data_IF_289647751521
#
_entry.id   IF_289647751521
#
_cell.length_a   1.000
_cell.length_b   1.000
_cell.length_c   1.000
_cell.angle_alpha   90.00
_cell.angle_beta   90.00
_cell.angle_gamma   90.00
#
_symmetry.space_group_name_H-M   'P 1'
#
loop_
_entity.id
_entity.type
_entity.pdbx_description
1 polymer ?
#
# COMPACT_ATOMS: atom_id res chain seq x y z
N UNK A 1 -33.36 -40.57 -84.80
CA UNK A 1 -33.23 -41.08 -83.66
C UNK A 1 -34.21 -41.00 -82.74
N UNK A 2 -34.43 -41.89 -81.76
CA UNK A 2 -35.55 -41.49 -80.79
C UNK A 2 -35.47 -41.37 -79.44
N UNK A 3 -36.37 -40.92 -78.90
CA UNK A 3 -36.60 -40.02 -77.75
C UNK A 3 -36.42 -40.87 -76.65
N UNK A 4 -35.54 -40.79 -76.01
CA UNK A 4 -34.92 -42.10 -75.21
C UNK A 4 -35.84 -41.74 -73.79
N UNK A 5 -36.93 -40.66 -73.48
CA UNK A 5 -37.30 -40.55 -72.55
C UNK A 5 -39.02 -41.82 -72.64
N UNK A 6 -38.84 -42.69 -71.45
CA UNK A 6 -40.59 -43.05 -71.71
C UNK A 6 -41.66 -42.77 -70.94
N UNK A 7 -42.02 -41.93 -71.93
CA UNK A 7 -43.30 -41.22 -71.47
C UNK A 7 -44.95 -41.81 -71.74
N UNK A 8 -44.61 -43.21 -71.34
CA UNK A 8 -45.70 -44.73 -70.93
C UNK A 8 -46.41 -44.50 -69.79
N UNK A 9 -48.22 -44.70 -69.72
CA UNK A 9 -48.47 -44.33 -68.73
C UNK A 9 -48.61 -45.74 -68.55
N UNK A 10 -48.75 -45.90 -67.00
CA UNK A 10 -48.66 -47.20 -66.24
C UNK A 10 -49.80 -48.08 -65.88
N UNK A 11 -50.22 -49.14 -66.41
CA UNK A 11 -51.79 -49.80 -65.86
C UNK A 11 -50.88 -50.02 -64.31
N UNK A 12 -52.15 -50.10 -63.49
CA UNK A 12 -52.37 -50.19 -61.46
C UNK A 12 -51.94 -51.72 -61.71
N UNK A 13 -51.83 -52.54 -62.45
CA UNK A 13 -52.41 -54.05 -61.87
C UNK A 13 -51.38 -55.15 -62.66
N UNK A 14 -50.60 -54.48 -63.06
CA UNK A 14 -48.83 -55.13 -63.85
C UNK A 14 -47.65 -55.04 -62.68
N UNK A 15 -46.89 -55.86 -62.31
CA UNK A 15 -45.43 -56.07 -61.52
C UNK A 15 -44.86 -55.55 -62.82
N UNK A 16 -44.83 -54.32 -63.86
CA UNK A 16 -43.79 -54.38 -64.51
C UNK A 16 -42.99 -52.93 -63.95
N UNK A 17 -41.84 -53.91 -63.91
CA UNK A 17 -40.34 -52.73 -63.31
C UNK A 17 -40.26 -52.45 -64.72
N UNK A 18 -40.19 -51.07 -65.07
CA UNK A 18 -39.43 -50.53 -66.05
C UNK A 18 -38.28 -49.98 -65.64
N UNK A 19 -37.14 -50.81 -66.38
CA UNK A 19 -35.98 -50.51 -65.92
C UNK A 19 -34.84 -49.72 -67.17
N UNK A 20 -34.69 -48.63 -66.97
CA UNK A 20 -34.07 -47.28 -67.85
C UNK A 20 -32.72 -48.25 -68.65
N UNK A 21 -32.45 -48.10 -69.54
CA UNK A 21 -31.14 -48.40 -70.54
C UNK A 21 -29.78 -48.20 -70.02
N UNK A 22 -28.45 -49.20 -69.73
CA UNK A 22 -27.77 -48.24 -69.10
C UNK A 22 -27.04 -47.27 -70.07
N UNK A 23 -27.43 -46.86 -71.01
CA UNK A 23 -26.87 -46.28 -72.16
C UNK A 23 -27.52 -44.76 -71.67
N UNK A 24 -28.61 -45.09 -71.53
CA UNK A 24 -28.99 -43.19 -71.00
C UNK A 24 -28.74 -43.21 -69.25
N UNK A 25 -28.90 -44.44 -68.33
CA UNK A 25 -28.08 -43.88 -67.31
C UNK A 25 -26.82 -43.32 -67.54
N UNK A 26 -25.35 -44.00 -68.49
CA UNK A 26 -24.35 -43.28 -68.87
C UNK A 26 -24.93 -41.88 -69.16
N UNK A 27 -25.31 -41.48 -70.16
CA UNK A 27 -25.36 -40.32 -70.51
C UNK A 27 -25.81 -39.06 -69.70
N UNK A 28 -26.71 -39.57 -68.64
CA UNK A 28 -27.40 -38.96 -67.33
C UNK A 28 -26.39 -38.23 -66.67
N UNK A 29 -25.63 -39.47 -66.34
CA UNK A 29 -24.19 -39.30 -64.98
C UNK A 29 -23.51 -38.63 -65.95
N UNK A 30 -22.86 -38.63 -67.17
CA UNK A 30 -22.02 -38.01 -67.89
C UNK A 30 -22.69 -36.37 -68.17
N UNK A 31 -24.39 -35.92 -68.40
CA UNK A 31 -24.41 -34.58 -68.59
C UNK A 31 -24.61 -34.07 -66.86
N UNK A 32 -24.78 -34.52 -65.82
CA UNK A 32 -24.72 -34.37 -64.70
C UNK A 32 -23.56 -34.12 -63.75
N UNK A 33 -22.27 -35.17 -64.21
CA UNK A 33 -20.85 -34.48 -64.00
C UNK A 33 -20.51 -33.47 -65.02
N UNK A 34 -20.85 -32.81 -65.75
CA UNK A 34 -20.46 -31.66 -67.00
C UNK A 34 -21.13 -30.86 -66.63
N UNK A 35 -22.85 -30.87 -66.14
CA UNK A 35 -23.28 -29.56 -65.64
C UNK A 35 -23.36 -29.71 -64.67
N UNK A 36 -22.75 -28.70 -63.92
CA UNK A 36 -22.77 -27.92 -62.46
C UNK A 36 -23.58 -27.09 -62.38
N UNK A 37 -24.91 -27.69 -63.07
CA UNK A 37 -25.99 -26.58 -63.19
C UNK A 37 -26.91 -26.67 -61.64
N UNK A 38 -25.96 -26.24 -60.96
CA UNK A 38 -26.46 -26.04 -58.88
C UNK A 38 -26.81 -24.43 -58.89
N UNK A 39 -27.98 -23.96 -58.89
CA UNK A 39 -27.00 -22.31 -58.14
C UNK A 39 -26.45 -22.01 -57.38
N UNK A 40 -26.31 -20.85 -56.62
CA UNK A 40 -25.03 -20.15 -56.32
C UNK A 40 -25.66 -20.39 -54.98
N UNK A 41 -24.93 -20.77 -53.71
CA UNK A 41 -26.00 -20.49 -52.34
C UNK A 41 -25.67 -19.16 -51.88
N UNK A 42 -27.24 -18.47 -51.54
CA UNK A 42 -27.30 -17.78 -50.69
C UNK A 42 -27.91 -17.40 -49.26
N UNK A 43 -27.90 -16.52 -48.56
CA UNK A 43 -28.72 -16.43 -47.16
C UNK A 43 -29.61 -17.20 -46.71
N UNK A 44 -30.28 -18.03 -47.70
CA UNK A 44 -31.73 -18.74 -47.50
C UNK A 44 -31.38 -19.60 -47.66
N UNK A 45 -30.81 -20.04 -49.21
CA UNK A 45 -31.16 -21.06 -50.36
C UNK A 45 -29.66 -21.90 -50.29
N UNK A 46 -29.66 -23.50 -50.57
CA UNK A 46 -28.15 -23.90 -50.56
C UNK A 46 -28.14 -24.02 -51.82
N UNK A 47 -26.59 -23.72 -51.83
CA UNK A 47 -25.69 -23.97 -53.31
C UNK A 47 -24.91 -23.87 -53.39
N UNK A 48 -23.90 -24.24 -54.60
CA UNK A 48 -22.02 -23.92 -54.36
C UNK A 48 -22.00 -22.54 -53.82
N UNK A 49 -20.44 -22.78 -53.39
CA UNK A 49 -19.88 -21.56 -52.58
C UNK A 49 -18.40 -21.24 -53.27
N UNK A 50 -18.16 -20.11 -53.48
CA UNK A 50 -16.74 -19.79 -53.81
C UNK A 50 -15.93 -19.18 -52.42
N UNK A 51 -14.59 -19.34 -52.26
CA UNK A 51 -14.03 -19.91 -51.08
C UNK A 51 -12.98 -18.69 -51.29
N UNK A 52 -13.30 -17.44 -49.90
CA UNK A 52 -11.88 -15.98 -50.52
C UNK A 52 -11.35 -15.88 -49.06
N UNK A 53 -10.00 -15.99 -48.98
CA UNK A 53 -9.39 -15.82 -48.39
C UNK A 53 -9.31 -14.12 -47.95
N UNK A 54 -9.72 -13.44 -48.85
CA UNK A 54 -9.40 -12.24 -48.30
C UNK A 54 -10.09 -11.64 -47.38
N UNK A 55 -9.50 -10.47 -46.28
CA UNK A 55 -10.15 -10.01 -44.87
C UNK A 55 -10.92 -8.47 -44.79
N UNK A 56 -11.05 -7.90 -46.36
CA UNK A 56 -11.55 -6.66 -46.49
C UNK A 56 -12.62 -6.94 -47.22
N UNK A 57 -13.18 -7.80 -48.38
CA UNK A 57 -13.91 -8.10 -49.66
C UNK A 57 -15.34 -7.65 -49.13
N UNK A 58 -15.84 -7.14 -49.75
CA UNK A 58 -17.33 -6.85 -49.47
C UNK A 58 -18.54 -7.30 -50.62
N UNK A 59 -17.56 -8.83 -50.80
CA UNK A 59 -18.29 -9.83 -51.82
C UNK A 59 -19.37 -10.31 -50.66
N UNK A 60 -20.75 -10.40 -50.85
CA UNK A 60 -21.88 -11.14 -50.96
C UNK A 60 -21.98 -12.72 -51.53
N UNK A 61 -21.71 -12.56 -52.36
CA UNK A 61 -21.39 -14.13 -52.95
C UNK A 61 -20.17 -15.63 -52.92
N UNK A 62 -19.26 -14.83 -52.00
CA UNK A 62 -18.24 -15.76 -51.30
C UNK A 62 -18.39 -15.81 -49.69
N UNK A 63 -18.10 -17.25 -49.71
CA UNK A 63 -17.68 -17.36 -48.01
C UNK A 63 -15.98 -17.24 -47.62
N UNK A 64 -16.33 -16.64 -46.03
CA UNK A 64 -14.98 -16.80 -45.70
C UNK A 64 -14.11 -17.90 -45.31
N UNK A 65 -12.58 -18.33 -45.78
CA UNK A 65 -11.80 -19.25 -44.71
C UNK A 65 -11.42 -19.13 -43.81
N UNK A 66 -11.19 -19.92 -42.62
CA UNK A 66 -10.49 -20.17 -41.39
C UNK A 66 -8.80 -19.04 -41.69
N UNK A 67 -8.77 -19.33 -42.85
CA UNK A 67 -7.27 -18.16 -42.93
C UNK A 67 -7.43 -16.75 -43.09
N UNK A 68 -8.81 -16.19 -43.66
CA UNK A 68 -8.88 -14.73 -43.58
C UNK A 68 -9.93 -14.31 -42.28
N UNK A 69 -10.11 -14.97 -41.75
CA UNK A 69 -11.46 -15.19 -40.11
C UNK A 69 -9.75 -15.15 -39.47
N UNK A 70 -8.57 -15.91 -39.46
CA UNK A 70 -7.43 -15.76 -38.47
C UNK A 70 -6.91 -14.74 -38.53
N UNK A 71 -6.62 -14.40 -40.15
CA UNK A 71 -5.74 -13.00 -40.34
C UNK A 71 -6.72 -11.70 -39.52
N UNK A 72 -8.07 -11.77 -39.68
CA UNK A 72 -8.82 -10.29 -38.92
C UNK A 72 -8.40 -10.31 -37.85
N UNK A 73 -8.37 -11.71 -37.19
CA UNK A 73 -8.16 -11.74 -35.54
C UNK A 73 -6.51 -11.38 -34.93
N UNK A 74 -5.83 -11.95 -35.68
CA UNK A 74 -4.70 -11.28 -35.75
C UNK A 74 -4.33 -9.97 -35.57
N UNK A 75 -5.18 -9.26 -36.97
CA UNK A 75 -4.95 -7.99 -36.80
C UNK A 75 -6.08 -7.11 -35.24
N UNK A 76 -6.84 -7.53 -35.02
CA UNK A 76 -7.57 -7.22 -34.12
C UNK A 76 -6.73 -7.14 -32.68
N UNK A 77 -6.19 -8.47 -32.68
CA UNK A 77 -5.45 -8.51 -30.93
C UNK A 77 -4.24 -8.16 -31.40
N UNK A 78 -3.88 -7.45 -32.60
CA UNK A 78 -2.32 -6.53 -32.68
C UNK A 78 -3.16 -5.26 -32.24
N UNK A 79 -4.25 -4.85 -32.53
CA UNK A 79 -4.70 -3.57 -32.17
C UNK A 79 -5.47 -3.37 -30.87
N UNK A 80 -5.86 -3.90 -30.16
CA UNK A 80 -6.11 -4.47 -28.91
C UNK A 80 -4.82 -4.14 -27.93
N UNK A 81 -3.72 -4.77 -28.18
CA UNK A 81 -2.06 -4.98 -27.80
C UNK A 81 -1.50 -3.43 -27.91
N UNK A 82 -1.68 -3.07 -28.87
CA UNK A 82 -1.52 -1.56 -29.25
C UNK A 82 -2.12 -0.20 -28.33
N UNK A 83 -3.53 -0.48 -28.18
CA UNK A 83 -4.30 0.31 -27.51
C UNK A 83 -3.60 -0.33 -26.12
N UNK A 84 -2.86 -1.05 -25.21
CA UNK A 84 -2.70 -1.76 -24.34
C UNK A 84 -1.15 -1.33 -23.68
N UNK A 85 -0.33 -1.29 -25.29
CA UNK A 85 1.05 -1.35 -24.76
C UNK A 85 1.90 0.20 -25.39
N UNK A 86 0.98 0.83 -25.76
CA UNK A 86 1.78 2.36 -26.37
C UNK A 86 1.55 3.20 -25.11
N UNK A 87 1.58 2.57 -23.48
CA UNK A 87 2.65 3.38 -22.59
C UNK A 87 3.12 2.37 -21.69
N UNK A 88 4.05 1.98 -22.26
CA UNK A 88 5.58 1.77 -21.27
C UNK A 88 6.25 2.65 -20.98
N UNK A 89 6.54 3.81 -21.87
CA UNK A 89 7.79 5.18 -21.87
C UNK A 89 7.15 6.15 -21.89
N UNK A 90 5.63 6.62 -22.17
CA UNK A 90 5.51 7.93 -22.19
C UNK A 90 4.35 8.51 -21.57
N UNK A 91 3.62 7.63 -20.60
CA UNK A 91 3.07 7.84 -19.26
C UNK A 91 3.12 7.08 -18.37
N UNK A 92 2.32 7.48 -17.60
CA UNK A 92 2.78 6.64 -15.56
C UNK A 92 0.95 5.32 -16.03
N UNK A 93 1.74 3.93 -15.97
CA UNK A 93 0.81 3.55 -15.30
C UNK A 93 0.44 3.40 -14.24
N UNK A 94 -1.38 3.59 -14.42
CA UNK A 94 -2.21 3.60 -13.43
C UNK A 94 -2.31 2.41 -12.24
N UNK A 95 -1.86 1.57 -12.57
CA UNK A 95 -1.73 -0.05 -11.44
C UNK A 95 -0.53 -0.32 -11.26
N UNK A 96 0.43 0.90 -11.66
CA UNK A 96 1.78 0.76 -10.71
C UNK A 96 2.13 1.62 -9.74
N UNK A 97 0.79 2.43 -9.35
CA UNK A 97 0.66 3.80 -8.28
C UNK A 97 1.63 4.56 -7.84
N UNK A 98 2.93 4.91 -9.49
CA UNK A 98 3.71 5.95 -9.65
C UNK A 98 5.08 5.27 -8.95
N UNK A 99 5.02 3.70 -8.97
CA UNK A 99 6.44 3.01 -9.10
C UNK A 99 7.09 3.17 -10.24
N UNK A 100 6.68 3.47 -11.46
CA UNK A 100 7.04 4.10 -12.94
C UNK A 100 7.63 5.62 -12.81
N UNK A 101 7.32 6.40 -11.33
CA UNK A 101 8.34 7.56 -12.31
C UNK A 101 10.00 7.43 -12.15
N UNK A 102 10.15 8.01 -12.96
CA UNK A 102 11.46 7.49 -13.44
C UNK A 102 12.53 8.48 -12.42
N UNK A 103 12.08 9.32 -12.09
CA UNK A 103 12.97 10.64 -10.83
C UNK A 103 11.72 11.01 -9.98
N UNK A 104 11.40 10.31 -8.99
CA UNK A 104 10.50 10.35 -7.93
C UNK A 104 10.99 11.96 -7.11
N UNK A 105 12.27 12.33 -6.64
CA UNK A 105 12.95 13.16 -6.05
C UNK A 105 12.05 15.05 -7.39
N UNK A 106 12.57 14.68 -8.74
CA UNK A 106 12.03 15.94 -9.59
C UNK A 106 10.04 16.26 -9.57
N UNK A 107 9.61 14.49 -9.42
CA UNK A 107 8.26 14.52 -9.11
C UNK A 107 8.21 15.39 -8.21
N UNK A 108 8.40 14.87 -6.95
CA UNK A 108 7.86 15.82 -5.83
C UNK A 108 8.32 17.06 -6.20
N UNK A 109 9.23 17.68 -6.43
CA UNK A 109 9.57 19.10 -6.60
C UNK A 109 8.42 19.61 -7.49
N UNK A 110 8.13 19.19 -8.66
CA UNK A 110 7.11 19.71 -9.55
C UNK A 110 6.13 19.93 -9.13
N UNK A 111 5.67 18.41 -8.03
CA UNK A 111 4.56 18.96 -7.42
C UNK A 111 4.14 19.83 -6.46
N UNK A 112 5.35 20.76 -6.23
CA UNK A 112 5.50 21.73 -5.07
C UNK A 112 5.77 21.35 -4.08
N UNK A 113 6.21 19.74 -3.73
CA UNK A 113 5.70 19.65 -2.06
C UNK A 113 7.58 19.67 -1.65
N UNK A 114 8.32 20.56 -2.22
CA UNK A 114 9.50 20.21 -1.87
C UNK A 114 10.15 20.96 -0.22
N UNK A 115 9.35 21.84 -0.08
CA UNK A 115 9.31 22.68 1.21
C UNK A 115 8.32 22.19 2.31
N UNK A 116 7.29 21.21 1.93
CA UNK A 116 6.71 20.50 2.78
C UNK A 116 7.44 19.50 3.58
N UNK A 117 8.07 18.72 2.58
CA UNK A 117 9.24 17.77 2.24
C UNK A 117 10.25 17.96 3.63
N UNK A 118 10.55 19.44 3.42
CA UNK A 118 11.98 20.27 4.23
C UNK A 118 11.49 20.63 5.54
N UNK A 119 9.93 20.99 5.55
CA UNK A 119 9.64 21.36 6.96
C UNK A 119 8.93 20.18 7.88
N UNK A 120 8.77 19.20 7.11
CA UNK A 120 8.38 17.93 8.00
C UNK A 120 9.43 16.96 8.25
N UNK A 121 10.72 17.39 7.54
CA UNK A 121 12.17 16.58 8.65
C UNK A 121 12.29 17.76 9.52
N UNK A 122 12.16 19.14 9.23
CA UNK A 122 12.94 19.86 10.51
C UNK A 122 11.51 19.72 11.30
N UNK A 123 10.29 19.11 11.80
CA UNK A 123 9.25 19.35 12.57
C UNK A 123 10.07 18.72 13.77
N UNK A 124 9.41 19.49 14.82
CA UNK A 124 9.71 18.67 16.20
C UNK A 124 9.17 17.29 16.04
N UNK A 125 9.50 16.21 16.04
CA UNK A 125 8.88 14.89 16.58
C UNK A 125 7.98 14.99 17.39
N UNK A 126 7.05 15.10 17.85
CA UNK A 126 6.09 15.11 19.28
C UNK A 126 5.56 13.74 19.66
N UNK A 127 5.62 13.18 20.53
CA UNK A 127 4.84 12.18 21.05
C UNK A 127 3.99 12.50 22.66
N UNK A 128 2.99 12.03 22.79
CA UNK A 128 2.17 12.56 23.84
C UNK A 128 1.72 10.51 24.84
N UNK A 129 1.40 11.21 25.74
CA UNK A 129 1.19 10.12 27.06
C UNK A 129 0.18 10.44 27.72
N UNK A 130 -0.72 10.07 28.44
CA UNK A 130 -1.92 10.19 29.49
C UNK A 130 -2.50 9.82 30.10
N UNK A 131 -1.80 8.63 30.77
CA UNK A 131 -2.21 7.40 31.64
C UNK A 131 -1.13 7.73 33.02
N UNK A 132 -1.48 6.54 33.84
CA UNK A 132 -0.97 6.13 34.98
C UNK A 132 0.37 5.90 35.12
N UNK A 133 1.81 6.40 35.74
CA UNK A 133 2.96 5.63 35.85
C UNK A 133 3.04 4.89 37.36
N UNK A 134 2.31 4.99 38.64
CA UNK A 134 2.32 4.34 39.46
C UNK A 134 0.69 4.09 40.27
N UNK A 135 0.57 2.94 40.64
CA UNK A 135 -0.34 2.38 41.56
C UNK A 135 -0.83 2.10 42.96
N UNK A 136 -0.39 3.11 43.98
CA UNK A 136 -0.05 2.27 45.29
C UNK A 136 1.33 2.06 45.69
N UNK A 137 2.44 2.21 44.98
CA UNK A 137 3.60 2.34 45.83
C UNK A 137 4.64 2.64 44.52
N UNK A 138 5.53 3.48 45.01
CA UNK A 138 6.57 4.48 44.49
C UNK A 138 7.87 3.57 43.70
N UNK A 139 8.03 3.60 42.18
CA UNK A 139 8.65 3.26 41.44
C UNK A 139 9.60 3.74 40.37
N UNK A 140 10.57 3.10 40.42
CA UNK A 140 11.18 3.44 38.77
C UNK A 140 10.51 2.93 37.74
N UNK A 141 10.08 4.25 37.12
CA UNK A 141 9.47 4.09 35.71
C UNK A 141 10.26 4.03 34.21
N UNK A 142 10.08 3.19 33.30
CA UNK A 142 10.43 3.07 31.94
C UNK A 142 9.54 4.11 31.13
N UNK A 143 9.76 5.47 31.38
CA UNK A 143 9.42 6.39 30.63
C UNK A 143 9.21 6.52 28.77
N UNK A 144 10.74 6.33 28.34
CA UNK A 144 11.12 6.66 26.78
C UNK A 144 11.86 5.78 26.63
N UNK A 145 12.05 5.00 25.11
CA UNK A 145 13.14 4.25 24.11
C UNK A 145 13.55 5.34 23.26
N UNK A 146 14.30 5.77 23.32
CA UNK A 146 15.04 7.02 22.26
C UNK A 146 16.21 6.65 21.33
N UNK A 147 16.57 6.87 20.58
CA UNK A 147 17.17 7.40 19.78
C UNK A 147 18.15 8.36 19.23
N UNK A 148 19.62 8.57 20.26
CA UNK A 148 19.96 9.96 20.14
C UNK A 148 21.23 10.04 19.14
N UNK A 149 21.24 10.34 17.96
CA UNK A 149 22.25 10.34 16.83
C UNK A 149 23.18 11.81 17.17
N UNK A 150 24.53 11.90 17.04
CA UNK A 150 25.15 12.81 17.26
C UNK A 150 24.64 14.34 16.83
N UNK A 151 24.82 14.84 18.15
CA UNK A 151 24.28 16.38 17.91
C UNK A 151 22.60 16.39 18.13
N UNK A 152 22.14 16.13 19.24
CA UNK A 152 20.40 15.79 19.36
C UNK A 152 20.19 15.86 20.25
N UNK A 153 19.31 16.46 21.08
CA UNK A 153 18.67 16.98 21.96
C UNK A 153 16.75 15.98 22.15
N UNK A 154 16.38 15.76 23.04
CA UNK A 154 15.33 15.35 23.39
C UNK A 154 14.91 15.99 24.75
N UNK A 155 13.41 16.69 24.67
CA UNK A 155 12.55 17.75 26.03
C UNK A 155 11.33 16.29 26.30
N UNK A 156 11.81 15.31 27.71
CA UNK A 156 10.32 15.27 27.91
C UNK A 156 9.46 16.42 28.90
N UNK A 157 8.40 16.76 28.93
CA UNK A 157 7.81 17.57 29.73
C UNK A 157 6.71 16.40 30.40
N UNK A 158 6.64 16.22 31.55
CA UNK A 158 5.95 15.82 32.45
C UNK A 158 5.45 16.48 33.32
N UNK A 159 3.74 16.38 33.32
CA UNK A 159 2.97 17.18 33.91
C UNK A 159 2.08 16.15 34.71
N UNK A 160 1.93 16.44 35.97
CA UNK A 160 1.04 15.60 37.49
C UNK A 160 1.90 15.38 38.24
N UNK A 161 1.74 15.10 39.40
CA UNK A 161 2.95 14.51 40.41
C UNK A 161 2.43 13.52 41.00
N UNK A 162 2.60 12.82 42.09
CA UNK A 162 2.25 11.78 42.98
C UNK A 162 1.14 12.06 43.96
N UNK A 163 0.30 11.74 43.80
CA UNK A 163 -0.82 12.10 44.46
C UNK A 163 -1.77 12.70 43.95
N UNK A 164 -3.23 12.90 44.51
CA UNK A 164 -4.48 13.70 44.00
C UNK A 164 -5.17 14.37 44.98
N UNK A 165 -4.74 14.74 46.08
CA UNK A 165 -5.24 15.04 47.66
C UNK A 165 -5.94 16.75 47.09
N UNK A 166 -6.93 16.49 47.79
CA UNK A 166 -7.47 18.30 47.56
C UNK A 166 -6.59 19.37 48.70
N UNK A 167 -6.22 20.05 48.31
CA UNK A 167 -5.15 21.13 49.20
C UNK A 167 -3.99 20.94 49.48
N UNK A 168 -3.04 19.68 48.76
CA UNK A 168 -1.66 19.08 48.60
C UNK A 168 -1.57 19.65 47.51
N UNK A 169 -1.06 21.22 47.22
CA UNK A 169 -0.93 21.70 46.31
C UNK A 169 0.90 21.07 45.52
N UNK A 170 1.48 20.71 45.69
CA UNK A 170 2.99 20.30 45.76
C UNK A 170 2.21 18.89 44.60
N UNK A 171 1.26 17.83 45.24
CA UNK A 171 1.38 16.88 43.94
C UNK A 171 1.25 17.70 42.31
N UNK A 172 0.67 18.96 42.47
CA UNK A 172 0.97 19.39 41.06
C UNK A 172 2.22 20.09 40.52
N UNK A 173 3.30 19.00 40.00
CA UNK A 173 4.09 19.47 39.56
C UNK A 173 4.22 19.25 38.38
N UNK A 174 5.03 19.69 37.76
CA UNK A 174 5.98 19.51 36.45
C UNK A 174 7.11 19.66 36.92
N UNK A 175 7.94 18.52 35.72
CA UNK A 175 9.08 17.98 35.63
C UNK A 175 9.55 18.15 34.23
N UNK A 176 11.03 18.54 33.63
CA UNK A 176 11.25 19.06 32.31
C UNK A 176 12.56 18.15 32.15
N UNK A 177 12.80 17.26 31.45
CA UNK A 177 13.91 16.13 31.34
C UNK A 177 14.26 16.67 29.80
N UNK A 178 15.70 16.93 29.82
CA UNK A 178 16.76 17.40 28.85
C UNK A 178 17.80 16.16 28.81
N UNK A 179 18.16 15.62 27.12
CA UNK A 179 18.62 14.55 27.47
C UNK A 179 19.54 14.99 25.84
N UNK A 180 20.70 15.09 25.80
CA UNK A 180 21.94 15.88 24.95
C UNK A 180 22.85 14.61 24.86
N UNK A 181 23.03 14.86 23.82
CA UNK A 181 24.23 13.73 23.42
C UNK A 181 25.26 14.33 23.31
N UNK A 182 26.37 13.87 23.82
CA UNK A 182 28.18 13.98 23.90
C UNK A 182 28.20 14.15 22.69
N UNK A 183 29.34 14.50 22.40
CA UNK A 183 30.80 14.56 20.78
C UNK A 183 31.01 13.28 20.68
N UNK A 184 30.85 12.18 20.81
CA UNK A 184 30.66 11.00 20.74
C UNK A 184 32.34 10.92 21.32
N UNK A 185 33.24 11.75 22.13
CA UNK A 185 34.49 11.34 22.86
C UNK A 185 34.07 12.38 24.31
N UNK A 186 33.89 11.58 24.95
CA UNK A 186 32.92 10.14 25.65
C UNK A 186 31.59 9.95 24.45
N UNK A 187 31.45 8.90 23.77
CA UNK A 187 29.83 8.54 23.79
C UNK A 187 28.89 8.06 24.49
N UNK A 188 28.01 8.63 24.98
CA UNK A 188 27.07 9.05 26.05
C UNK A 188 25.61 10.47 25.59
N UNK A 189 24.94 10.46 26.63
CA UNK A 189 24.17 11.39 26.66
C UNK A 189 24.35 12.00 27.82
N UNK A 190 24.07 13.34 28.16
CA UNK A 190 23.50 13.62 29.72
C UNK A 190 22.11 14.17 29.13
N UNK A 191 21.77 13.79 30.93
CA UNK A 191 20.28 13.55 30.85
C UNK A 191 19.93 14.51 32.37
N UNK A 192 19.59 15.34 32.40
CA UNK A 192 19.14 16.27 32.99
C UNK A 192 17.57 16.42 33.43
N UNK A 193 16.89 16.69 34.74
CA UNK A 193 15.54 16.73 35.09
C UNK A 193 15.81 18.41 35.78
N UNK A 194 14.50 19.43 35.32
CA UNK A 194 14.32 20.13 36.02
C UNK A 194 12.76 20.34 36.94
N UNK A 195 12.71 19.92 38.13
CA UNK A 195 11.47 20.06 38.76
C UNK A 195 10.67 21.11 39.40
N UNK A 196 9.75 21.21 39.77
CA UNK A 196 8.99 22.42 40.26
C UNK A 196 9.05 22.53 41.66
N UNK A 197 8.83 20.97 42.03
CA UNK A 197 8.74 20.91 43.51
C UNK A 197 9.05 19.33 44.06
N UNK A 198 8.95 18.81 45.07
CA UNK A 198 8.99 16.95 45.62
C UNK A 198 8.10 15.97 45.34
N UNK A 199 6.87 16.72 44.45
CA UNK A 199 5.75 15.69 43.91
C UNK A 199 6.12 15.18 42.70
N UNK A 200 6.53 15.67 41.91
CA UNK A 200 7.49 15.19 40.70
C UNK A 200 8.22 14.02 40.59
N UNK A 201 8.41 13.44 39.82
CA UNK A 201 9.97 12.70 40.00
C UNK A 201 10.68 12.71 40.56
N UNK A 202 11.47 12.26 41.42
CA UNK A 202 12.36 12.79 42.37
C UNK A 202 13.53 12.22 41.82
N UNK A 203 13.97 11.20 40.74
CA UNK A 203 15.53 10.82 40.04
C UNK A 203 14.83 10.79 38.62
N UNK A 204 16.09 10.79 38.25
CA UNK A 204 16.24 10.15 36.83
C UNK A 204 17.36 9.37 36.35
N UNK A 205 17.17 8.43 35.27
CA UNK A 205 18.36 7.44 35.15
C UNK A 205 17.58 7.33 33.61
N UNK A 206 19.41 6.62 33.12
CA UNK A 206 19.20 6.16 32.12
C UNK A 206 20.05 4.88 31.63
N UNK A 207 19.61 3.90 30.80
CA UNK A 207 19.83 3.07 29.99
C UNK A 207 20.83 3.19 28.36
N UNK A 208 21.99 2.95 28.05
CA UNK A 208 22.49 2.79 26.72
C UNK A 208 22.41 1.09 26.33
N UNK A 209 21.00 1.03 25.63
CA UNK A 209 20.40 0.03 25.09
C UNK A 209 21.28 -0.58 23.85
N UNK A 210 22.11 -0.18 23.21
CA UNK A 210 23.19 -0.53 22.45
C UNK A 210 23.24 1.03 21.48
N UNK A 211 24.44 1.48 21.24
CA UNK A 211 25.09 2.53 20.44
C UNK A 211 24.12 3.81 21.14
N UNK A 212 23.21 4.05 19.71
CA UNK A 212 22.74 5.71 20.54
C UNK A 212 21.28 5.24 21.03
N UNK A 213 20.84 3.73 21.24
CA UNK A 213 19.56 3.79 21.89
C UNK A 213 20.02 3.68 23.22
N UNK A 214 18.68 4.60 23.88
CA UNK A 214 18.45 4.95 25.28
C UNK A 214 17.27 4.48 25.87
N UNK A 215 17.20 4.00 27.08
CA UNK A 215 16.06 3.90 27.73
C UNK A 215 15.88 4.64 29.29
N UNK A 216 15.18 5.59 29.07
CA UNK A 216 14.51 6.35 30.20
C UNK A 216 13.74 6.01 30.74
N UNK A 217 14.49 6.56 32.30
CA UNK A 217 13.61 6.01 33.71
C UNK A 217 13.73 7.31 34.68
N UNK A 218 12.40 6.85 35.67
CA UNK A 218 12.36 8.05 36.58
C UNK A 218 11.72 7.48 37.62
N UNK A 219 12.22 7.89 38.68
CA UNK A 219 11.82 7.68 39.95
C UNK A 219 10.01 8.59 40.25
N UNK A 220 9.36 7.63 40.29
CA UNK A 220 8.00 8.13 40.84
C UNK A 220 7.20 7.78 42.39
N UNK A 221 6.90 8.37 42.82
CA UNK A 221 6.22 8.17 44.42
C UNK A 221 4.95 7.53 44.16
N UNK A 222 4.60 6.90 44.87
CA UNK A 222 3.32 6.30 44.81
C UNK A 222 1.86 7.17 44.20
N UNK A 223 1.34 6.54 43.62
CA UNK A 223 -0.17 6.99 42.96
C UNK A 223 -0.06 8.62 41.93
N UNK A 224 0.93 8.45 41.06
CA UNK A 224 1.02 8.96 39.91
C UNK A 224 0.32 8.55 38.93
N UNK A 225 -0.78 9.30 39.28
CA UNK A 225 -2.11 9.02 38.25
C UNK A 225 -2.26 10.13 37.43
N UNK A 226 -3.33 9.76 35.83
CA UNK A 226 -3.33 10.89 35.55
C UNK A 226 -1.84 11.86 34.71
N UNK A 227 -0.79 10.87 34.65
CA UNK A 227 0.21 11.94 34.40
C UNK A 227 0.38 12.34 32.80
N UNK A 228 0.40 13.46 32.56
CA UNK A 228 1.05 13.81 31.03
C UNK A 228 2.39 13.32 30.82
N UNK A 229 2.87 12.92 29.32
CA UNK A 229 3.68 13.32 28.96
C UNK A 229 3.93 14.06 27.49
N UNK A 230 4.77 14.84 27.47
CA UNK A 230 4.94 15.45 26.07
C UNK A 230 6.43 15.78 25.33
N UNK A 231 7.17 14.49 24.97
CA UNK A 231 8.47 14.51 24.71
C UNK A 231 8.61 14.92 23.16
N UNK A 232 9.30 16.22 22.59
CA UNK A 232 9.79 16.39 21.68
C UNK A 232 11.33 16.34 20.92
N UNK A 233 12.16 15.63 20.24
CA UNK A 233 12.97 15.23 19.29
C UNK A 233 13.52 16.44 18.58
N UNK A 234 14.58 17.04 18.48
CA UNK A 234 15.26 17.40 17.20
C UNK A 234 15.90 16.53 15.99
N UNK A 235 15.90 16.86 15.23
CA UNK A 235 16.03 16.20 13.65
C UNK A 235 17.01 15.10 14.16
N UNK A 236 17.94 14.99 14.55
CA UNK A 236 18.85 13.62 14.67
C UNK A 236 18.52 12.65 16.11
N UNK A 237 17.65 13.02 16.80
CA UNK A 237 16.80 12.13 17.80
C UNK A 237 15.07 12.06 17.02
N UNK A 238 15.33 10.74 18.24
CA UNK A 238 13.78 9.91 18.04
C UNK A 238 13.47 9.09 18.56
N UNK A 239 11.91 9.94 19.57
CA UNK A 239 11.49 9.21 20.52
C UNK A 239 10.48 7.87 19.94
N UNK A 240 11.41 6.56 20.62
CA UNK A 240 10.03 5.38 19.76
C UNK A 240 9.47 4.79 20.31
N UNK A 241 9.25 5.01 21.77
CA UNK A 241 7.93 4.57 22.27
C UNK A 241 8.35 6.27 23.49
N UNK A 242 6.56 6.46 24.10
CA UNK A 242 6.80 7.60 25.28
C UNK A 242 5.40 6.56 26.01
N UNK A 243 6.09 6.05 26.87
CA UNK A 243 4.41 5.36 27.41
C UNK A 243 4.98 4.71 29.22
N UNK A 244 4.23 4.80 29.88
CA UNK A 244 4.71 3.66 31.10
C UNK A 244 5.29 2.22 30.56
N UNK A 245 6.03 1.80 30.33
CA UNK A 245 6.59 0.43 29.96
C UNK A 245 6.77 -0.98 30.95
N UNK A 246 7.53 -0.13 32.36
CA UNK A 246 7.90 -1.35 33.59
C UNK A 246 8.10 -0.39 34.56
N UNK A 247 7.62 -1.07 35.71
CA UNK A 247 7.89 -0.34 37.05
C UNK A 247 8.08 -1.39 37.75
N UNK A 248 9.68 -0.60 38.16
CA UNK A 248 10.75 -1.19 39.04
C UNK A 248 10.82 -0.93 40.40
N UNK A 249 10.93 -2.00 40.99
CA UNK A 249 10.80 -1.24 42.24
C UNK A 249 12.24 -0.52 43.59
N UNK A 250 13.37 -0.88 41.86
CA UNK A 250 14.33 -0.36 42.03
C UNK A 250 15.39 0.43 40.75
N UNK A 251 16.61 1.37 40.94
CA UNK A 251 17.13 1.76 39.83
C UNK A 251 17.35 0.36 38.45
N UNK A 252 17.28 0.25 37.56
CA UNK A 252 17.72 -0.83 36.92
C UNK A 252 19.33 -0.93 36.72
N UNK A 253 19.73 -2.35 36.51
CA UNK A 253 20.43 -2.66 36.77
C UNK A 253 21.91 -1.94 34.94
N UNK A 254 22.84 -1.33 35.74
CA UNK A 254 23.73 -0.79 34.15
C UNK A 254 22.74 0.70 34.57
N UNK A 255 21.98 0.97 34.75
CA UNK A 255 21.57 2.70 35.05
C UNK A 255 22.93 3.81 35.27
N UNK A 256 22.81 4.62 34.20
CA UNK A 256 23.57 6.09 35.06
C UNK A 256 22.53 7.27 35.06
N UNK A 257 22.56 7.66 36.41
CA UNK A 257 21.79 8.41 37.38
C UNK A 257 22.04 9.83 36.50
N UNK A 258 21.21 10.41 36.19
CA UNK A 258 20.82 12.02 35.33
C UNK A 258 21.15 13.03 36.58
N UNK A 259 21.11 14.07 36.53
CA UNK A 259 20.93 15.18 37.41
C UNK A 259 19.77 16.03 37.66
N UNK A 260 20.23 16.20 38.94
CA UNK A 260 18.29 16.66 39.47
C UNK A 260 18.56 18.09 39.83
N UNK A 261 17.59 18.95 39.32
CA UNK A 261 17.31 20.21 39.37
C UNK A 261 16.47 20.78 39.96
N UNK A 262 15.98 21.39 41.19
CA UNK A 262 14.51 21.89 41.25
C UNK A 262 14.68 23.84 40.85
N UNK A 263 13.89 24.11 40.59
CA UNK A 263 13.26 25.20 40.57
C UNK A 263 13.37 26.22 41.64
N UNK A 264 13.80 27.48 41.63
CA UNK A 264 13.37 28.29 42.98
C UNK A 264 12.31 28.95 42.70
N UNK A 265 11.13 28.93 43.07
CA UNK A 265 9.91 29.51 42.87
C UNK A 265 9.30 30.08 44.33
N UNK A 266 9.15 31.68 44.17
CA UNK A 266 8.14 31.82 45.42
C UNK A 266 7.22 31.91 44.96
N UNK A 267 6.92 31.76 46.72
CA UNK A 267 5.18 31.34 46.45
C UNK A 267 4.37 33.13 46.27
N UNK A 268 3.75 33.25 45.44
CA UNK A 268 3.12 34.79 45.54
C UNK A 268 2.17 35.11 46.79
N UNK A 269 1.08 33.53 47.65
CA UNK A 269 0.12 33.97 47.67
C UNK A 269 0.31 33.62 49.92
N UNK A 270 1.05 34.14 50.47
CA UNK A 270 1.00 34.09 51.78
C UNK A 270 -0.24 33.10 52.30
N UNK A 271 0.92 32.05 53.37
CA UNK A 271 0.40 30.90 53.99
C UNK A 271 -0.43 31.55 54.67
N UNK A 272 -1.74 30.71 54.80
CA UNK A 272 -2.89 30.97 55.67
C UNK A 272 -2.08 31.05 57.33
#
# INVERSE_FOLDING_TARGET
>A
MQDKKSDTPVPEDGNLVIVTTPEYVKEAIEEHTLSRNHPDATLQDKGFVVLSNDVGSDSETMAATPKAVKAAYDLADAANQNALNNNSNLYLEKKQNGADIPDKQVFVNNLGLAETVALAKNSIQGKQYLHDLTYGTSAWVKIAEVTMGVVSTININLIGGSGYNVGDFWQCSIANIVLRTGNDDPHGINAVMYTTNSGAPTDLATVNTSGYDYDIYISMGAFGQGIILNGFASGNATIRQLSNMANLPAVPEGAVKGEVYAYALNRLTPKP
#
